data_IF_716137742295
#
_entry.id   IF_716137742295
#
_cell.length_a   1.000
_cell.length_b   1.000
_cell.length_c   1.000
_cell.angle_alpha   90.00
_cell.angle_beta   90.00
_cell.angle_gamma   90.00
#
_symmetry.space_group_name_H-M   'P 1'
#
loop_
_entity.id
_entity.type
_entity.pdbx_description
1 polymer ?
#
# COMPACT_ATOMS: atom_id res chain seq x y z
N UNK A 1 43.17 -19.78 9.34
CA UNK A 1 42.52 -17.78 9.19
C UNK A 1 40.78 -18.14 8.93
N UNK A 2 39.95 -18.14 9.81
CA UNK A 2 38.72 -18.10 8.99
C UNK A 2 38.50 -16.64 7.98
N UNK A 3 37.95 -16.87 6.48
CA UNK A 3 38.00 -16.29 5.93
C UNK A 3 37.12 -14.83 6.42
N UNK A 4 37.36 -13.48 6.10
CA UNK A 4 36.38 -12.96 6.29
C UNK A 4 34.75 -12.93 6.11
N UNK A 5 34.02 -12.51 6.67
CA UNK A 5 32.63 -12.41 6.18
C UNK A 5 32.78 -11.47 5.46
N UNK A 6 32.31 -11.21 4.28
CA UNK A 6 32.13 -9.90 4.07
C UNK A 6 30.25 -9.76 4.14
N UNK A 7 29.89 -8.44 4.71
CA UNK A 7 28.68 -8.58 5.08
C UNK A 7 27.96 -8.76 3.32
N UNK A 8 27.47 -9.89 3.77
CA UNK A 8 26.17 -10.31 2.77
C UNK A 8 24.59 -9.43 2.94
N UNK A 9 24.98 -8.35 2.08
CA UNK A 9 23.56 -7.38 1.90
C UNK A 9 22.37 -8.17 1.12
N UNK A 10 22.77 -9.06 0.48
CA UNK A 10 21.43 -10.59 -0.23
C UNK A 10 21.67 -11.59 0.56
N UNK A 11 21.78 -11.59 1.85
CA UNK A 11 21.15 -13.24 2.43
C UNK A 11 19.60 -13.65 1.91
N UNK A 12 19.60 -14.60 1.59
CA UNK A 12 18.45 -15.22 0.74
C UNK A 12 17.64 -15.70 2.26
N UNK A 13 17.09 -14.44 2.60
CA UNK A 13 16.31 -14.29 4.18
C UNK A 13 16.40 -12.77 4.37
N UNK A 14 17.16 -12.23 3.98
CA UNK A 14 16.83 -10.63 4.80
C UNK A 14 15.04 -10.15 3.89
N UNK A 15 14.51 -9.78 5.12
CA UNK A 15 12.81 -9.20 4.68
C UNK A 15 13.16 -8.05 3.40
N UNK A 16 12.19 -7.82 3.10
CA UNK A 16 12.43 -6.46 2.52
C UNK A 16 11.91 -5.38 3.43
N UNK A 17 12.67 -4.32 3.10
CA UNK A 17 12.40 -2.76 3.90
C UNK A 17 11.21 -2.57 4.10
N UNK A 18 10.87 -2.08 5.52
CA UNK A 18 9.16 -2.07 5.79
C UNK A 18 9.66 -0.46 5.45
N UNK A 19 10.96 0.26 5.63
CA UNK A 19 10.68 1.93 5.27
C UNK A 19 10.81 2.17 4.23
N UNK A 20 11.16 1.45 3.28
CA UNK A 20 10.94 1.47 1.66
C UNK A 20 9.33 1.30 1.71
N UNK A 21 8.92 0.16 2.24
CA UNK A 21 7.50 -0.50 1.83
C UNK A 21 6.81 1.05 2.44
N UNK A 22 6.78 1.18 3.55
CA UNK A 22 5.76 2.15 4.48
C UNK A 22 6.23 3.88 2.99
N UNK A 23 7.10 4.18 3.33
CA UNK A 23 7.31 5.59 2.22
C UNK A 23 6.57 5.42 0.65
N UNK A 24 6.47 4.36 0.30
CA UNK A 24 5.80 3.64 -0.85
C UNK A 24 4.87 3.90 -0.75
N UNK A 25 4.02 3.02 0.40
CA UNK A 25 2.33 3.40 0.86
C UNK A 25 1.92 4.82 1.08
N UNK A 26 3.18 5.61 1.42
CA UNK A 26 3.00 7.40 2.10
C UNK A 26 2.71 7.97 1.14
N UNK A 27 3.77 7.91 -0.07
CA UNK A 27 3.97 9.04 -1.73
C UNK A 27 2.94 8.05 -2.51
N UNK A 28 2.80 6.69 -2.43
CA UNK A 28 2.04 5.66 -3.73
C UNK A 28 0.52 4.79 -2.66
N UNK A 29 0.32 5.45 -2.05
CA UNK A 29 -0.78 4.65 -1.07
C UNK A 29 -2.09 4.85 -1.65
N UNK A 30 -2.56 5.65 -2.67
CA UNK A 30 -3.05 5.49 -3.74
C UNK A 30 -2.97 4.60 -4.48
N UNK A 31 -1.79 4.26 -4.77
CA UNK A 31 -2.08 2.87 -6.00
C UNK A 31 -1.65 1.85 -5.26
N UNK A 32 -1.41 1.54 -3.68
CA UNK A 32 -0.75 0.57 -2.95
C UNK A 32 0.45 0.44 -3.22
N UNK A 33 1.35 1.38 -3.89
CA UNK A 33 2.37 0.76 -4.57
C UNK A 33 3.59 -0.11 -3.35
N UNK A 34 3.01 0.39 -2.05
CA UNK A 34 3.94 -0.39 -0.32
C UNK A 34 3.51 -1.90 -0.55
N UNK A 35 2.02 -2.17 -0.53
CA UNK A 35 1.63 -3.51 -0.62
C UNK A 35 2.48 -4.24 -1.92
N UNK A 36 1.94 -3.61 -3.51
CA UNK A 36 3.04 -4.76 -4.51
C UNK A 36 4.63 -4.54 -3.73
N UNK A 37 5.23 -3.53 -3.32
CA UNK A 37 6.58 -3.73 -2.67
C UNK A 37 6.85 -5.05 -2.08
N UNK A 38 5.62 -5.45 -1.20
CA UNK A 38 5.91 -6.21 -0.25
C UNK A 38 5.16 -7.60 -0.85
N UNK A 39 4.46 -7.75 -2.36
CA UNK A 39 4.69 -9.27 -2.71
C UNK A 39 3.08 -9.13 -2.28
N UNK A 40 2.27 -8.23 -2.16
CA UNK A 40 0.74 -8.47 -1.83
C UNK A 40 -0.14 -8.20 -3.06
N UNK A 41 -0.18 -8.36 -4.10
CA UNK A 41 -0.44 -7.84 -5.24
C UNK A 41 -1.53 -8.34 -5.27
N UNK A 42 -2.69 -9.15 -4.74
CA UNK A 42 -3.83 -9.60 -4.38
C UNK A 42 -4.55 -8.12 -3.65
N UNK A 43 -3.83 -7.58 -2.51
CA UNK A 43 -4.14 -6.51 -1.63
C UNK A 43 -3.93 -5.30 -1.82
N UNK A 44 -3.01 -5.17 -2.90
CA UNK A 44 -2.64 -4.06 -3.71
C UNK A 44 -3.76 -3.98 -4.97
N UNK A 45 -3.64 -5.01 -5.74
CA UNK A 45 -4.90 -4.92 -6.72
C UNK A 45 -6.11 -4.32 -6.30
N UNK A 46 -7.14 -5.07 -5.43
CA UNK A 46 -8.26 -4.49 -4.19
C UNK A 46 -7.97 -3.08 -3.93
N UNK A 47 -6.95 -2.63 -3.51
CA UNK A 47 -7.03 -0.93 -2.77
C UNK A 47 -6.99 -0.39 -4.14
N UNK A 48 -6.12 -0.45 -5.59
CA UNK A 48 -6.26 0.15 -6.53
C UNK A 48 -7.63 0.31 -7.25
N UNK A 49 -8.26 -1.00 -7.39
CA UNK A 49 -9.88 -0.50 -7.64
C UNK A 49 -10.52 -0.29 -7.09
N UNK A 50 -10.28 -0.03 -6.01
CA UNK A 50 -11.50 0.88 -4.80
C UNK A 50 -11.21 2.68 -4.98
N UNK A 51 -10.13 2.73 -5.08
CA UNK A 51 -9.73 3.88 -5.71
C UNK A 51 -10.09 4.60 -7.11
N UNK A 52 -9.59 3.47 -8.08
CA UNK A 52 -10.12 3.87 -9.23
C UNK A 52 -11.92 4.06 -9.20
N UNK A 53 -12.82 3.02 -8.77
CA UNK A 53 -14.20 2.88 -8.35
C UNK A 53 -14.68 4.37 -7.80
N UNK A 54 -13.83 4.32 -6.90
CA UNK A 54 -14.28 5.84 -6.46
C UNK A 54 -14.30 7.44 -6.72
N UNK A 55 -13.36 7.22 -7.84
CA UNK A 55 -13.05 8.20 -8.59
C UNK A 55 -13.72 8.19 -9.77
N UNK A 56 -14.04 6.82 -10.76
CA UNK A 56 -15.30 6.62 -11.19
C UNK A 56 -16.37 7.19 -10.54
N UNK A 57 -16.90 7.01 -9.80
CA UNK A 57 -18.37 7.70 -9.37
C UNK A 57 -18.39 8.87 -8.98
N UNK A 58 -17.15 9.70 -8.61
CA UNK A 58 -16.97 11.33 -8.44
C UNK A 58 -17.45 11.91 -9.74
N UNK A 59 -16.61 11.18 -10.77
CA UNK A 59 -16.60 12.02 -12.16
C UNK A 59 -18.36 11.28 -12.73
N UNK A 60 -18.87 10.37 -12.60
CA UNK A 60 -20.04 10.26 -13.13
C UNK A 60 -20.84 11.11 -11.95
N UNK A 61 -20.66 11.22 -11.10
CA UNK A 61 -21.89 12.10 -10.21
C UNK A 61 -21.38 13.47 -10.59
N UNK A 62 -20.57 14.29 -11.10
CA UNK A 62 -20.24 15.27 -11.55
C UNK A 62 -20.44 15.45 -12.94
N UNK A 63 -21.00 14.84 -13.66
CA UNK A 63 -21.36 14.55 -15.15
C UNK A 63 -22.64 14.39 -15.16
N UNK A 64 -23.36 14.12 -13.99
CA UNK A 64 -24.56 14.00 -13.79
C UNK A 64 -25.38 15.41 -12.67
N UNK A 65 -24.23 16.05 -13.07
CA UNK A 65 -24.98 17.45 -12.24
C UNK A 65 -25.49 16.90 -10.08
N UNK A 66 -25.38 15.52 -10.09
CA UNK A 66 -25.78 15.16 -9.16
C UNK A 66 -24.66 15.03 -8.17
N UNK A 67 -25.18 16.35 -7.03
CA UNK A 67 -24.99 16.69 -5.48
C UNK A 67 -24.68 15.10 -4.50
N UNK A 68 -25.55 14.62 -4.88
CA UNK A 68 -25.65 13.40 -3.74
C UNK A 68 -24.77 12.58 -4.45
N UNK A 69 -24.55 11.97 -5.73
CA UNK A 69 -23.67 10.79 -6.09
C UNK A 69 -22.57 11.40 -6.29
N UNK A 70 -22.02 12.83 -6.89
CA UNK A 70 -20.62 13.54 -6.86
C UNK A 70 -20.17 13.19 -4.79
N UNK A 71 -21.22 13.88 -4.00
CA UNK A 71 -20.46 13.92 -2.60
C UNK A 71 -20.19 12.46 -2.02
N UNK A 72 -21.28 11.23 -2.39
CA UNK A 72 -21.09 9.67 -2.15
C UNK A 72 -19.65 9.43 -2.61
N UNK A 73 -19.12 9.98 -4.27
CA UNK A 73 -17.81 9.44 -4.49
C UNK A 73 -16.97 10.20 -3.91
N UNK A 74 -16.74 11.57 -3.81
CA UNK A 74 -15.94 12.30 -2.71
C UNK A 74 -15.78 11.72 -1.34
N UNK A 75 -16.81 11.17 -0.53
CA UNK A 75 -16.61 10.56 0.81
C UNK A 75 -15.91 9.55 0.53
N UNK A 76 -15.52 8.41 -0.72
CA UNK A 76 -15.41 7.48 -0.88
C UNK A 76 -13.85 7.58 -1.14
N UNK A 77 -13.85 8.70 -1.92
CA UNK A 77 -12.27 8.83 -2.54
C UNK A 77 -11.60 9.23 -1.10
N UNK A 78 -12.36 10.00 0.14
CA UNK A 78 -11.79 10.33 1.71
C UNK A 78 -11.44 9.35 2.41
N UNK A 79 -12.59 8.30 2.06
CA UNK A 79 -12.54 7.02 2.84
C UNK A 79 -11.01 6.31 3.03
N UNK A 80 -11.22 5.90 1.33
CA UNK A 80 -10.24 4.83 0.81
C UNK A 80 -8.81 6.05 0.89
N UNK A 81 -8.53 7.09 1.04
CA UNK A 81 -7.32 7.87 1.18
C UNK A 81 -7.08 8.01 2.45
N UNK A 82 -8.17 8.25 3.81
CA UNK A 82 -7.21 7.63 4.93
C UNK A 82 -7.31 6.00 4.91
N UNK A 83 -7.60 5.40 4.77
CA UNK A 83 -6.98 3.83 4.25
C UNK A 83 -5.81 3.44 3.68
N UNK A 84 -5.76 4.20 3.02
CA UNK A 84 -4.72 4.15 1.87
C UNK A 84 -3.40 5.07 3.06
N UNK A 85 -3.49 5.99 4.16
CA UNK A 85 -3.06 6.89 5.01
C UNK A 85 -2.44 5.50 6.18
N UNK A 86 -3.71 5.52 6.75
CA UNK A 86 -3.53 4.18 7.65
C UNK A 86 -3.03 3.06 7.49
N UNK A 87 -2.44 2.42 6.24
CA UNK A 87 -1.85 1.18 5.98
C UNK A 87 -0.49 1.83 5.96
N UNK A 88 0.08 2.86 4.85
CA UNK A 88 0.92 3.89 4.91
C UNK A 88 1.93 3.33 6.59
N UNK A 89 0.52 3.65 7.42
CA UNK A 89 0.98 4.02 9.17
C UNK A 89 1.72 2.65 9.83
N UNK A 90 1.00 1.68 9.26
CA UNK A 90 0.54 0.39 9.52
C UNK A 90 2.08 -0.62 8.95
N UNK A 91 2.05 0.05 7.85
CA UNK A 91 3.66 -0.93 6.67
C UNK A 91 4.79 -0.12 7.55
N UNK A 92 4.87 1.36 8.58
CA UNK A 92 6.05 1.49 9.20
C UNK A 92 6.23 0.74 10.55
N UNK A 93 4.77 0.83 10.80
CA UNK A 93 4.78 0.26 12.10
C UNK A 93 5.15 -1.28 12.30
N UNK A 94 5.07 -2.15 10.49
CA UNK A 94 5.44 -3.57 10.27
C UNK A 94 4.19 -4.17 11.25
N UNK A 95 2.85 -3.71 11.68
CA UNK A 95 1.61 -4.52 11.84
C UNK A 95 0.77 -5.01 10.70
N UNK A 96 0.13 -5.79 11.02
CA UNK A 96 -0.77 -6.84 10.17
C UNK A 96 0.15 -7.55 9.66
N UNK A 97 -0.40 -7.53 8.27
CA UNK A 97 0.39 -8.08 6.72
C UNK A 97 1.27 -7.31 6.60
N UNK A 98 1.87 -6.23 7.16
CA UNK A 98 2.99 -5.30 6.59
C UNK A 98 4.29 -6.39 7.72
N UNK A 99 3.86 -6.97 8.26
CA UNK A 99 5.12 -7.73 9.30
C UNK A 99 6.04 -9.18 8.77
N UNK A 100 5.16 -9.87 7.77
CA UNK A 100 6.00 -10.45 6.79
C UNK A 100 5.80 -9.96 5.33
N UNK A 101 6.61 -10.15 4.52
CA UNK A 101 6.61 -9.90 3.02
C UNK A 101 5.79 -11.23 2.68
N UNK A 102 5.61 -11.26 1.21
CA UNK A 102 4.36 -12.25 0.95
C UNK A 102 5.43 -13.43 0.56
N UNK A 103 6.74 -14.07 0.84
CA UNK A 103 7.47 -14.83 0.87
C UNK A 103 7.40 -15.79 2.98
N UNK A 104 6.84 -15.03 3.72
CA UNK A 104 6.53 -14.86 4.66
C UNK A 104 8.09 -14.96 5.61
N UNK A 105 8.90 -13.84 4.66
CA UNK A 105 10.27 -13.12 5.49
C UNK A 105 9.62 -12.23 6.58
N UNK A 106 9.82 -12.20 7.56
CA UNK A 106 10.15 -10.75 8.37
C UNK A 106 10.67 -9.87 7.94
N UNK A 107 9.95 -8.27 7.40
CA UNK A 107 10.29 -7.37 6.79
C UNK A 107 11.02 -6.91 7.80
N UNK A 108 12.32 -6.08 7.16
CA UNK A 108 13.28 -5.50 8.23
C UNK A 108 13.61 -4.17 8.17
#
# INVERSE_FOLDING_TARGET
MSAPQMPSFNTPGQGKSRMIAGLLNLFLGGIAAGDFYLGHMKIGAIRVAAMIGSYVLMMIGGAMDSGLIGGIGYLLVCLVGLASLACAVMTFMGKWIYEKDANGVPTV
#
